data_IF_655342078845
#
_entry.id   IF_655342078845
#
_cell.length_a   1.000
_cell.length_b   1.000
_cell.length_c   1.000
_cell.angle_alpha   90.00
_cell.angle_beta   90.00
_cell.angle_gamma   90.00
#
_symmetry.space_group_name_H-M   'P 1'
#
loop_
_entity.id
_entity.type
_entity.pdbx_description
1 polymer ?
#
# COMPACT_ATOMS: atom_id res chain seq x y z
N UNK A 1 -80.53 -22.90 -1.80
CA UNK A 1 -80.41 -21.72 -2.50
C UNK A 1 -79.26 -21.05 -1.82
N UNK A 2 -77.90 -21.68 -2.07
CA UNK A 2 -76.91 -21.04 -1.96
C UNK A 2 -76.27 -20.41 -2.88
N UNK A 3 -75.86 -18.75 -2.60
CA UNK A 3 -74.87 -18.08 -3.23
C UNK A 3 -73.35 -18.21 -2.98
N UNK A 4 -72.74 -18.69 -3.53
CA UNK A 4 -71.44 -18.75 -3.56
C UNK A 4 -70.44 -17.28 -3.72
N UNK A 5 -69.96 -16.22 -3.22
CA UNK A 5 -69.65 -15.32 -4.15
C UNK A 5 -67.96 -15.60 -4.35
N UNK A 6 -67.61 -15.43 -5.54
CA UNK A 6 -66.46 -15.60 -6.21
C UNK A 6 -65.93 -14.37 -5.78
N UNK A 7 -64.95 -14.32 -4.96
CA UNK A 7 -64.04 -13.25 -5.00
C UNK A 7 -62.67 -13.23 -5.86
N UNK A 8 -62.91 -12.13 -6.72
CA UNK A 8 -61.85 -12.31 -8.04
C UNK A 8 -60.14 -11.94 -7.51
N UNK A 9 -59.41 -12.21 -7.17
CA UNK A 9 -58.01 -11.04 -6.88
C UNK A 9 -57.69 -10.62 -8.20
N UNK A 10 -57.09 -9.45 -8.56
CA UNK A 10 -56.56 -8.77 -9.78
C UNK A 10 -54.98 -9.48 -9.59
N UNK A 11 -54.54 -10.43 -10.50
CA UNK A 11 -53.39 -10.61 -10.74
C UNK A 11 -52.28 -9.64 -10.96
N UNK A 12 -52.57 -8.64 -11.68
CA UNK A 12 -51.96 -7.57 -12.48
C UNK A 12 -50.95 -6.89 -11.37
N UNK A 13 -51.67 -6.19 -10.13
CA UNK A 13 -50.64 -5.48 -9.28
C UNK A 13 -50.01 -6.06 -8.41
N UNK A 14 -50.03 -7.67 -8.27
CA UNK A 14 -49.01 -8.36 -7.87
C UNK A 14 -47.84 -8.98 -8.39
N UNK A 15 -47.85 -8.71 -10.13
CA UNK A 15 -47.05 -9.06 -10.92
C UNK A 15 -46.12 -8.24 -11.34
N UNK A 16 -47.06 -6.83 -11.54
CA UNK A 16 -45.70 -5.38 -11.62
C UNK A 16 -44.86 -5.47 -10.25
N UNK A 17 -45.45 -5.67 -9.25
CA UNK A 17 -44.86 -5.12 -8.20
C UNK A 17 -43.88 -5.82 -7.39
N UNK A 18 -43.43 -7.19 -7.91
CA UNK A 18 -42.56 -8.05 -8.01
C UNK A 18 -41.35 -7.66 -8.59
N UNK A 19 -41.70 -7.15 -10.12
CA UNK A 19 -40.91 -6.72 -11.18
C UNK A 19 -40.35 -5.93 -10.73
N UNK A 20 -40.75 -4.77 -9.67
CA UNK A 20 -39.97 -3.17 -9.59
C UNK A 20 -39.03 -3.34 -8.42
N UNK A 21 -38.98 -4.92 -7.71
CA UNK A 21 -37.73 -4.85 -6.80
C UNK A 21 -36.65 -6.10 -7.12
N UNK A 22 -37.28 -6.90 -7.96
CA UNK A 22 -36.07 -7.39 -9.05
C UNK A 22 -35.40 -6.49 -9.89
N UNK A 23 -35.93 -5.73 -10.64
CA UNK A 23 -35.24 -4.93 -11.52
C UNK A 23 -34.04 -3.72 -10.42
N UNK A 24 -34.63 -3.22 -8.84
CA UNK A 24 -33.74 -2.65 -8.60
C UNK A 24 -32.46 -3.62 -7.85
N UNK A 25 -32.20 -4.67 -7.88
CA UNK A 25 -31.51 -5.57 -6.67
C UNK A 25 -30.71 -5.89 -7.79
N UNK A 26 -30.90 -6.46 -9.31
CA UNK A 26 -30.33 -6.82 -10.10
C UNK A 26 -28.59 -5.98 -10.59
N UNK A 27 -29.13 -4.71 -11.05
CA UNK A 27 -28.11 -3.73 -10.91
C UNK A 27 -26.95 -3.80 -9.47
N UNK A 28 -27.39 -3.56 -8.16
CA UNK A 28 -26.69 -4.08 -7.02
C UNK A 28 -25.43 -5.15 -7.23
N UNK A 29 -26.46 -6.00 -7.21
CA UNK A 29 -25.64 -7.59 -7.90
C UNK A 29 -24.36 -7.53 -8.29
N UNK A 30 -24.92 -6.99 -9.64
CA UNK A 30 -24.11 -6.92 -11.11
C UNK A 30 -22.66 -5.85 -10.45
N UNK A 31 -23.12 -4.89 -10.21
CA UNK A 31 -21.82 -3.79 -9.99
C UNK A 31 -20.96 -4.23 -8.89
N UNK A 32 -22.09 -5.11 -7.37
CA UNK A 32 -21.66 -5.49 -6.52
C UNK A 32 -20.52 -6.62 -6.71
N UNK A 33 -20.76 -7.40 -7.10
CA UNK A 33 -19.92 -8.34 -8.31
C UNK A 33 -18.46 -7.88 -9.11
N UNK A 34 -18.57 -6.91 -9.98
CA UNK A 34 -17.28 -6.06 -10.21
C UNK A 34 -16.60 -5.77 -9.05
N UNK A 35 -17.29 -5.01 -7.75
CA UNK A 35 -16.38 -4.62 -7.22
C UNK A 35 -15.81 -5.25 -6.27
N UNK A 36 -16.32 -6.78 -6.35
CA UNK A 36 -15.28 -7.86 -5.58
C UNK A 36 -14.22 -8.21 -6.37
N UNK A 37 -14.46 -8.12 -7.94
CA UNK A 37 -13.37 -8.22 -9.03
C UNK A 37 -12.19 -7.46 -8.40
N UNK A 38 -12.21 -5.94 -9.05
CA UNK A 38 -11.90 -4.87 -9.07
C UNK A 38 -10.57 -4.75 -7.36
N UNK A 39 -11.18 -5.62 -6.12
CA UNK A 39 -10.19 -5.66 -5.19
C UNK A 39 -9.67 -6.41 -5.12
N UNK A 40 -10.23 -7.85 -5.66
CA UNK A 40 -9.03 -9.08 -6.00
C UNK A 40 -7.50 -8.31 -6.72
N UNK A 41 -7.94 -7.53 -7.91
CA UNK A 41 -7.33 -7.40 -8.57
C UNK A 41 -5.67 -6.79 -7.48
N UNK A 42 -6.56 -5.55 -7.11
CA UNK A 42 -6.03 -4.50 -6.35
C UNK A 42 -5.50 -5.61 -4.91
N UNK A 43 -5.16 -6.36 -4.34
CA UNK A 43 -5.20 -7.25 -3.48
C UNK A 43 -3.89 -8.21 -3.82
N UNK A 44 -3.96 -8.64 -5.06
CA UNK A 44 -3.06 -9.44 -5.82
C UNK A 44 -2.05 -8.49 -6.25
N UNK A 45 -2.12 -6.44 -6.67
CA UNK A 45 -0.69 -6.50 -7.06
C UNK A 45 -0.27 -5.85 -5.91
N UNK A 46 -0.46 -5.48 -4.38
CA UNK A 46 -0.20 -5.12 -2.74
C UNK A 46 0.63 -6.66 -2.57
N UNK A 47 -0.15 -7.77 -3.02
CA UNK A 47 0.86 -8.76 -2.34
C UNK A 47 2.60 -9.04 -3.05
N UNK A 48 2.06 -8.83 -4.77
CA UNK A 48 3.12 -8.66 -5.23
C UNK A 48 3.94 -7.26 -5.41
N UNK A 49 3.57 -6.43 -4.52
CA UNK A 49 4.53 -5.03 -4.35
C UNK A 49 4.99 -5.71 -2.45
N UNK A 50 4.58 -5.96 -1.81
CA UNK A 50 5.13 -6.84 -0.35
C UNK A 50 5.89 -7.33 -0.19
N UNK A 51 5.81 -8.22 -1.54
CA UNK A 51 6.92 -9.38 -1.39
C UNK A 51 8.33 -8.76 -2.32
N UNK A 52 8.17 -7.62 -2.66
CA UNK A 52 9.24 -6.97 -3.33
C UNK A 52 9.81 -6.24 -2.47
N UNK A 53 9.23 -5.96 -0.92
CA UNK A 53 9.37 -5.15 0.47
C UNK A 53 8.81 -3.53 -0.53
N UNK A 54 8.13 -3.64 -1.07
CA UNK A 54 7.08 -2.07 -1.02
C UNK A 54 6.16 -2.12 0.01
N UNK A 55 5.83 -0.97 0.13
CA UNK A 55 4.82 -0.66 0.85
C UNK A 55 4.20 0.02 0.39
N UNK A 56 2.39 -0.94 0.81
CA UNK A 56 0.84 -0.27 0.25
C UNK A 56 0.82 0.97 0.94
N UNK A 57 0.23 1.80 -0.46
CA UNK A 57 -0.14 2.96 0.07
C UNK A 57 -1.71 3.47 0.99
N UNK A 58 -1.11 4.34 1.76
CA UNK A 58 -2.45 4.22 2.67
C UNK A 58 -3.60 4.58 2.49
N UNK A 59 -3.47 4.99 0.77
CA UNK A 59 -4.84 5.43 0.03
C UNK A 59 -5.81 4.10 0.10
N UNK A 60 -4.84 3.07 -0.46
CA UNK A 60 -5.05 1.65 -0.94
C UNK A 60 -5.98 0.89 0.13
N UNK A 61 -5.21 1.21 1.56
CA UNK A 61 -5.60 0.36 2.69
C UNK A 61 -6.68 0.58 3.52
N UNK A 62 -6.94 2.18 2.78
CA UNK A 62 -8.09 2.73 3.43
C UNK A 62 -9.72 2.21 2.63
N UNK A 63 -8.84 2.31 1.16
CA UNK A 63 -10.45 1.96 0.14
C UNK A 63 -10.61 0.68 0.56
N UNK A 64 -9.40 -0.71 0.97
CA UNK A 64 -9.92 -1.61 0.81
C UNK A 64 -10.67 -2.07 2.11
N UNK A 65 -10.55 -1.25 3.39
CA UNK A 65 -10.95 -1.20 4.46
C UNK A 65 -12.49 -1.25 4.06
N UNK A 66 -12.97 0.20 3.57
CA UNK A 66 -14.31 0.18 3.04
C UNK A 66 -15.02 -0.51 2.23
N UNK A 67 -14.41 -0.88 1.30
CA UNK A 67 -15.10 -2.28 0.31
C UNK A 67 -15.27 -3.65 1.49
N UNK A 68 -14.42 -4.03 2.36
CA UNK A 68 -14.85 -4.85 3.37
C UNK A 68 -15.89 -4.53 4.15
N UNK A 69 -16.05 -3.48 4.44
CA UNK A 69 -17.55 -2.98 5.23
C UNK A 69 -19.12 -3.50 4.23
N UNK A 70 -18.73 -2.78 2.78
CA UNK A 70 -19.74 -2.75 2.27
C UNK A 70 -19.80 -4.55 1.74
N UNK A 71 -18.65 -4.99 1.65
CA UNK A 71 -18.87 -7.12 1.92
C UNK A 71 -19.40 -7.38 2.68
N UNK A 72 -19.74 -6.86 4.09
CA UNK A 72 -20.67 -7.21 4.42
C UNK A 72 -21.94 -6.79 4.93
N UNK A 73 -21.92 -5.59 4.39
CA UNK A 73 -23.39 -4.70 4.29
C UNK A 73 -24.59 -5.36 3.09
N UNK A 74 -24.28 -5.29 2.25
CA UNK A 74 -24.62 -5.57 0.70
C UNK A 74 -25.18 -7.24 0.95
N UNK A 75 -24.47 -8.40 1.11
CA UNK A 75 -25.25 -9.83 1.13
C UNK A 75 -26.12 -9.34 2.13
N UNK A 76 -25.74 -9.02 3.43
CA UNK A 76 -27.01 -8.45 4.76
C UNK A 76 -28.60 -8.11 4.17
N UNK A 77 -28.60 -6.92 3.45
CA UNK A 77 -29.17 -5.88 2.89
C UNK A 77 -30.64 -6.89 1.81
N UNK A 78 -29.23 -7.55 0.62
CA UNK A 78 -29.94 -8.60 -0.09
C UNK A 78 -30.54 -9.54 0.45
N UNK A 79 -30.11 -10.34 1.77
CA UNK A 79 -30.90 -11.50 2.40
C UNK A 79 -32.27 -10.70 3.58
N UNK A 80 -32.28 -9.41 4.04
CA UNK A 80 -33.35 -8.92 4.61
C UNK A 80 -34.33 -8.53 3.32
N UNK A 81 -33.83 -8.27 2.46
CA UNK A 81 -35.18 -8.03 1.30
C UNK A 81 -35.81 -9.57 0.68
N UNK A 82 -35.03 -10.30 0.48
CA UNK A 82 -35.57 -11.91 0.04
C UNK A 82 -36.50 -12.21 1.13
N UNK A 83 -35.69 -12.55 2.13
CA UNK A 83 -36.31 -13.62 3.22
C UNK A 83 -37.39 -13.03 3.45
N UNK A 84 -38.10 -11.46 3.48
CA UNK A 84 -39.82 -11.19 3.60
C UNK A 84 -39.96 -11.21 2.40
N UNK A 85 -40.13 -11.05 1.29
CA UNK A 85 -40.95 -11.57 0.19
C UNK A 85 -41.30 -12.93 0.15
N UNK A 86 -40.18 -13.98 0.57
CA UNK A 86 -41.06 -14.91 0.82
C UNK A 86 -41.93 -15.11 1.99
N UNK A 87 -41.65 -14.02 3.25
CA UNK A 87 -43.08 -14.37 3.96
C UNK A 87 -44.08 -13.58 3.32
N UNK A 88 -44.23 -12.86 2.24
CA UNK A 88 -45.27 -12.35 2.18
C UNK A 88 -45.73 -13.30 0.67
N UNK A 89 -45.48 -13.82 -0.06
CA UNK A 89 -45.53 -14.99 -0.87
C UNK A 89 -46.19 -15.98 -0.55
N UNK A 90 -46.48 -16.28 1.01
CA UNK A 90 -47.65 -16.71 2.11
C UNK A 90 -48.62 -16.53 2.21
N UNK A 91 -49.28 -15.42 1.57
CA UNK A 91 -51.03 -15.44 1.51
C UNK A 91 -51.28 -13.91 1.93
N UNK A 92 -49.90 -12.89 2.08
CA UNK A 92 -50.92 -11.43 2.34
C UNK A 92 -49.86 -10.56 1.51
N UNK A 93 -50.12 -9.73 0.12
CA UNK A 93 -49.55 -8.79 -0.52
C UNK A 93 -50.19 -7.22 0.29
N UNK A 94 -49.87 -7.46 1.46
CA UNK A 94 -50.31 -6.17 2.27
C UNK A 94 -49.05 -5.52 3.15
N UNK A 95 -47.91 -5.28 2.49
CA UNK A 95 -46.59 -5.34 2.37
C UNK A 95 -46.81 -3.49 2.62
N UNK A 96 -46.36 -3.10 4.15
CA UNK A 96 -46.77 -1.82 3.88
C UNK A 96 -45.35 -0.66 3.69
N UNK A 97 -46.22 0.67 2.57
CA UNK A 97 -45.54 0.73 1.15
C UNK A 97 -44.66 1.61 1.88
N UNK A 98 -44.65 1.80 2.94
CA UNK A 98 -43.46 3.29 3.95
C UNK A 98 -41.98 1.91 3.98
N UNK A 99 -42.17 0.76 4.41
CA UNK A 99 -41.44 0.05 4.39
C UNK A 99 -40.45 -1.01 3.07
N UNK A 100 -41.41 -0.40 2.17
CA UNK A 100 -40.62 -1.09 0.62
C UNK A 100 -40.24 0.05 0.55
N UNK A 101 -40.81 1.55 0.40
CA UNK A 101 -39.95 2.71 -0.30
C UNK A 101 -38.64 3.14 0.78
N UNK A 102 -38.12 2.20 2.03
CA UNK A 102 -37.19 2.49 2.85
C UNK A 102 -36.47 1.55 2.10
N UNK A 103 -36.74 0.24 2.09
CA UNK A 103 -35.56 -1.15 0.98
C UNK A 103 -35.07 -0.20 0.19
N UNK A 104 -36.10 0.13 -0.87
CA UNK A 104 -35.81 1.05 -2.69
C UNK A 104 -34.75 1.95 -2.52
N UNK A 105 -35.07 3.20 -0.96
CA UNK A 105 -33.75 4.17 -1.07
C UNK A 105 -32.70 3.14 -0.05
N UNK A 106 -32.74 2.23 0.61
CA UNK A 106 -31.40 1.83 0.67
C UNK A 106 -30.55 1.10 -0.36
N UNK A 107 -31.61 0.34 -1.17
CA UNK A 107 -30.47 -0.51 -2.67
C UNK A 107 -29.96 1.01 -3.27
N UNK A 108 -30.63 1.96 -3.29
CA UNK A 108 -30.22 2.99 -4.40
C UNK A 108 -29.10 3.47 -3.38
N UNK A 109 -28.99 3.60 -2.98
CA UNK A 109 -27.80 4.25 -1.43
C UNK A 109 -26.40 3.71 -1.37
N UNK A 110 -26.89 2.25 -1.70
CA UNK A 110 -26.09 0.79 -1.61
C UNK A 110 -25.57 1.28 -2.88
N UNK A 111 -26.30 0.92 -3.96
CA UNK A 111 -25.59 1.08 -5.36
C UNK A 111 -24.57 2.00 -5.58
N UNK A 112 -25.47 2.82 -5.04
CA UNK A 112 -24.23 4.29 -5.55
C UNK A 112 -22.82 4.55 -4.78
N UNK A 113 -22.99 3.97 -3.22
CA UNK A 113 -21.71 3.55 -2.34
C UNK A 113 -20.75 2.70 -3.43
N UNK A 114 -21.13 1.72 -4.16
CA UNK A 114 -20.57 0.16 -4.69
C UNK A 114 -20.09 1.16 -5.95
N UNK A 115 -20.91 1.87 -6.42
CA UNK A 115 -20.31 2.31 -7.80
C UNK A 115 -19.28 3.59 -7.82
N UNK A 116 -19.13 4.32 -7.14
CA UNK A 116 -18.59 5.18 -6.52
C UNK A 116 -17.10 4.30 -5.37
N UNK A 117 -17.32 3.38 -5.11
CA UNK A 117 -15.56 2.47 -4.54
C UNK A 117 -15.57 1.97 -5.89
N UNK A 118 -16.15 1.61 -6.59
CA UNK A 118 -15.23 0.85 -7.81
C UNK A 118 -14.61 1.50 -8.68
N UNK A 119 -14.62 3.53 -8.70
CA UNK A 119 -14.36 4.58 -9.59
C UNK A 119 -13.01 4.51 -8.55
N UNK A 120 -13.21 4.27 -7.50
CA UNK A 120 -12.25 4.76 -6.39
C UNK A 120 -10.92 3.59 -6.82
N UNK A 121 -11.16 2.57 -7.29
CA UNK A 121 -10.44 1.02 -7.13
C UNK A 121 -9.79 1.57 -8.03
N UNK A 122 -9.64 2.03 -8.89
CA UNK A 122 -9.24 1.98 -9.96
C UNK A 122 -7.12 2.86 -10.22
N UNK A 123 -6.80 2.23 -9.05
CA UNK A 123 -5.39 2.87 -9.02
C UNK A 123 -4.03 2.47 -10.15
N UNK A 124 -3.68 3.40 -10.02
CA UNK A 124 -2.47 3.44 -11.26
C UNK A 124 -1.06 2.54 -10.57
N UNK A 125 -1.28 2.91 -9.19
CA UNK A 125 0.07 2.39 -7.89
C UNK A 125 -0.75 2.07 -6.68
N UNK A 126 -0.47 0.81 -6.71
CA UNK A 126 -1.05 0.58 -5.10
C UNK A 126 0.37 0.53 -4.18
N UNK A 127 1.22 0.31 -4.16
CA UNK A 127 2.45 0.52 -3.29
C UNK A 127 3.77 1.48 -3.63
N UNK A 128 4.58 1.78 -2.99
CA UNK A 128 5.59 2.69 -3.32
C UNK A 128 6.88 2.09 -2.63
N UNK A 129 8.20 1.94 -3.01
CA UNK A 129 9.13 1.81 -2.80
C UNK A 129 9.18 2.47 -1.12
N UNK A 130 9.47 1.04 -0.40
CA UNK A 130 9.70 1.92 1.15
C UNK A 130 11.16 2.58 0.65
N UNK A 131 11.92 3.32 0.99
CA UNK A 131 13.48 3.79 1.16
C UNK A 131 14.01 2.79 1.80
N UNK A 132 14.93 2.04 1.26
CA UNK A 132 15.88 1.08 1.93
C UNK A 132 16.49 1.92 2.71
N UNK A 133 16.70 1.31 3.88
CA UNK A 133 17.22 1.76 4.98
C UNK A 133 18.73 1.98 3.91
N UNK A 134 19.12 3.38 3.97
CA UNK A 134 20.07 4.12 3.73
C UNK A 134 21.79 3.19 3.64
N UNK A 135 21.59 2.27 4.48
CA UNK A 135 22.71 1.66 4.81
C UNK A 135 22.69 0.07 5.11
N UNK A 136 23.67 -0.23 4.42
CA UNK A 136 23.93 -1.64 3.99
C UNK A 136 24.29 -2.16 5.14
N UNK A 137 23.85 -3.32 6.20
CA UNK A 137 24.53 -3.50 7.27
C UNK A 137 25.28 -4.51 6.34
N UNK A 138 27.10 -4.45 7.26
CA UNK A 138 28.30 -5.19 6.92
C UNK A 138 28.75 -6.59 8.05
N UNK A 139 29.47 -7.39 7.03
CA UNK A 139 29.61 -8.45 8.76
C UNK A 139 30.68 -8.08 9.65
N UNK A 140 30.41 -8.18 10.43
CA UNK A 140 31.78 -8.12 11.89
C UNK A 140 31.94 -8.72 13.00
N UNK A 141 33.63 -9.22 12.79
CA UNK A 141 33.57 -10.64 13.74
C UNK A 141 32.88 -10.21 15.32
N UNK A 142 32.69 -11.37 15.56
CA UNK A 142 31.99 -11.57 17.17
C UNK A 142 32.71 -10.52 18.03
N UNK A 143 34.10 -10.43 17.75
CA UNK A 143 34.17 -9.11 18.63
C UNK A 143 34.72 -8.57 18.54
N UNK A 144 34.85 -7.32 18.44
CA UNK A 144 35.53 -5.91 18.14
C UNK A 144 35.86 -4.97 19.33
N UNK A 145 37.07 -5.23 19.71
CA UNK A 145 37.47 -4.54 20.71
C UNK A 145 38.91 -2.87 20.76
N UNK A 146 38.46 -2.33 21.44
CA UNK A 146 39.61 -0.95 21.40
C UNK A 146 39.32 -0.10 20.27
N UNK A 147 38.53 -0.28 19.97
CA UNK A 147 37.83 1.04 19.16
C UNK A 147 36.75 2.07 19.40
N UNK A 148 36.31 1.81 20.79
CA UNK A 148 34.93 2.74 21.44
C UNK A 148 35.51 4.23 20.78
N UNK A 149 36.86 4.43 21.68
CA UNK A 149 37.49 6.14 21.67
C UNK A 149 37.19 6.81 20.23
N UNK A 150 37.88 6.07 19.50
CA UNK A 150 38.11 6.41 18.09
C UNK A 150 36.82 6.39 16.98
N UNK A 151 35.83 5.27 17.38
CA UNK A 151 34.34 5.43 16.75
C UNK A 151 33.79 6.54 17.47
N UNK A 152 33.63 6.84 18.39
CA UNK A 152 32.77 7.94 19.25
C UNK A 152 33.39 9.39 18.91
N UNK A 153 34.57 9.73 18.40
CA UNK A 153 35.28 10.55 17.60
C UNK A 153 35.21 10.72 16.55
N UNK A 154 34.94 9.85 15.70
CA UNK A 154 34.98 9.74 14.07
C UNK A 154 33.08 10.08 13.87
N UNK A 155 32.56 9.00 15.07
CA UNK A 155 31.21 9.55 14.94
C UNK A 155 30.83 11.02 15.18
N UNK A 156 31.59 11.50 16.23
CA UNK A 156 31.06 12.74 16.52
C UNK A 156 31.67 13.78 15.64
N UNK A 157 32.78 13.58 14.41
CA UNK A 157 32.79 14.45 13.44
C UNK A 157 32.33 14.20 12.08
N UNK A 158 31.31 13.05 11.75
CA UNK A 158 30.44 12.97 10.78
C UNK A 158 28.94 14.07 11.27
N UNK A 159 28.37 13.68 12.57
CA UNK A 159 27.17 14.11 13.43
C UNK A 159 27.08 15.64 13.60
N UNK A 160 28.33 16.22 14.24
CA UNK A 160 28.13 17.34 15.18
C UNK A 160 28.98 18.51 14.68
N UNK A 161 30.19 17.59 13.92
CA UNK A 161 31.38 18.86 13.15
C UNK A 161 31.23 19.46 12.01
N UNK A 162 31.41 20.40 11.79
CA UNK A 162 31.18 20.95 9.99
C UNK A 162 32.49 20.63 9.15
N UNK A 163 32.83 19.28 9.46
CA UNK A 163 33.99 18.72 8.51
C UNK A 163 33.16 17.73 7.73
N UNK A 164 34.06 18.02 5.91
CA UNK A 164 33.60 17.77 4.97
C UNK A 164 33.76 16.20 4.94
N UNK A 165 35.39 16.26 4.69
CA UNK A 165 36.39 15.13 4.92
C UNK A 165 36.91 14.51 6.10
N UNK A 166 36.81 12.88 6.51
CA UNK A 166 37.52 12.15 7.66
C UNK A 166 38.36 11.22 7.08
N UNK A 167 39.68 11.30 6.98
CA UNK A 167 41.16 10.42 6.74
C UNK A 167 41.18 9.70 8.22
N UNK A 168 41.05 8.30 7.64
CA UNK A 168 41.59 7.06 8.63
C UNK A 168 42.92 6.79 7.99
N UNK A 169 44.16 7.10 8.89
CA UNK A 169 45.53 6.26 8.62
C UNK A 169 46.46 5.48 9.30
N UNK A 170 47.25 4.98 9.14
CA UNK A 170 47.77 3.83 9.88
C UNK A 170 48.26 2.35 8.71
N UNK A 171 49.58 1.94 10.24
CA UNK A 171 50.02 0.52 9.38
C UNK A 171 48.58 -0.24 8.63
N UNK A 172 49.50 -1.05 7.91
CA UNK A 172 48.27 -2.73 7.11
C UNK A 172 47.99 -3.31 8.39
N UNK A 173 46.89 -3.59 8.68
CA UNK A 173 46.34 -4.40 9.40
C UNK A 173 45.65 -3.87 10.21
N UNK A 174 45.65 -2.47 10.88
CA UNK A 174 45.51 -2.36 12.39
C UNK A 174 43.47 -1.85 12.27
N UNK A 175 43.03 -2.52 11.37
CA UNK A 175 41.66 -2.55 11.45
C UNK A 175 41.03 -1.52 10.72
N UNK A 176 41.74 -0.32 10.30
CA UNK A 176 40.88 0.42 9.70
C UNK A 176 39.09 0.48 8.78
N UNK A 177 39.75 -0.56 7.84
CA UNK A 177 38.42 -1.14 7.53
C UNK A 177 37.12 -1.58 8.62
N UNK A 178 37.79 -1.97 9.41
CA UNK A 178 36.92 -2.92 10.57
C UNK A 178 36.10 -1.61 11.21
N UNK A 179 36.84 -0.26 11.61
CA UNK A 179 36.08 0.75 12.52
C UNK A 179 35.30 1.58 11.61
N UNK A 180 35.64 1.47 9.71
CA UNK A 180 34.61 2.01 9.28
C UNK A 180 33.20 1.14 8.93
N UNK A 181 33.29 -0.10 8.68
CA UNK A 181 32.04 -1.06 8.84
C UNK A 181 31.43 -0.91 10.19
N UNK A 182 32.02 -0.90 11.72
CA UNK A 182 31.36 -0.64 13.06
C UNK A 182 30.60 1.01 12.65
N UNK A 183 31.75 2.16 11.67
CA UNK A 183 30.68 3.05 11.58
C UNK A 183 29.34 3.12 10.43
N UNK A 184 29.59 2.61 9.56
CA UNK A 184 28.55 2.00 8.64
C UNK A 184 27.30 1.59 9.76
N UNK A 185 27.38 0.49 10.44
CA UNK A 185 26.79 -0.28 10.65
C UNK A 185 26.05 0.62 12.13
N UNK A 186 26.46 1.23 12.48
CA UNK A 186 25.95 2.56 13.63
C UNK A 186 24.61 3.40 13.00
N UNK A 187 24.76 3.66 11.54
CA UNK A 187 23.79 4.26 11.30
C UNK A 187 22.28 3.40 11.15
N UNK A 188 22.53 1.76 11.00
CA UNK A 188 21.12 1.10 11.34
C UNK A 188 20.31 1.61 12.94
N UNK A 189 21.35 2.15 13.63
CA UNK A 189 20.66 1.54 15.72
C UNK A 189 20.76 3.23 15.76
N UNK A 190 20.99 4.07 15.26
CA UNK A 190 21.41 5.47 15.63
C UNK A 190 20.87 6.43 14.35
N UNK A 191 19.57 7.23 15.00
CA UNK A 191 18.90 8.10 14.41
C UNK A 191 20.00 9.23 13.82
N UNK A 192 19.50 9.40 12.57
CA UNK A 192 20.71 10.36 11.55
C UNK A 192 20.18 11.42 10.96
N UNK A 193 20.48 12.46 10.51
CA UNK A 193 19.97 13.84 9.31
C UNK A 193 20.16 13.20 8.13
N UNK A 194 21.52 11.91 7.52
CA UNK A 194 21.79 11.70 6.28
C UNK A 194 20.66 11.92 5.57
N UNK A 195 20.13 11.50 4.42
CA UNK A 195 19.67 11.32 3.40
C UNK A 195 20.10 9.71 2.61
N UNK A 196 21.32 9.57 2.83
CA UNK A 196 22.15 8.94 2.07
C UNK A 196 23.48 7.82 2.66
N UNK A 197 23.85 6.91 2.75
CA UNK A 197 24.85 6.35 3.38
C UNK A 197 25.83 5.66 2.25
N UNK A 198 26.30 5.65 1.74
CA UNK A 198 26.87 5.27 0.82
C UNK A 198 28.18 4.87 0.70
N UNK A 199 27.83 2.99 0.71
CA UNK A 199 29.49 1.88 0.64
C UNK A 199 30.40 2.23 -0.38
N UNK A 200 31.37 2.81 -1.12
CA UNK A 200 31.86 2.36 -1.88
C UNK A 200 33.33 1.63 -2.16
N UNK A 201 33.89 0.96 -2.25
CA UNK A 201 34.98 0.10 -2.30
C UNK A 201 35.90 0.77 -3.78
N UNK A 202 37.18 1.35 -3.67
CA UNK A 202 37.67 1.58 -4.82
C UNK A 202 39.23 0.81 -4.71
N UNK A 203 39.21 0.24 -5.71
CA UNK A 203 40.54 -0.40 -5.89
C UNK A 203 41.92 0.16 -6.98
N UNK A 204 42.57 -0.50 -6.22
CA UNK A 204 43.67 0.41 -7.55
C UNK A 204 43.65 0.62 -9.23
N UNK A 205 42.93 -0.68 -9.75
CA UNK A 205 42.51 -0.81 -10.86
C UNK A 205 40.78 -0.13 -10.82
N UNK A 206 41.15 1.55 -10.91
CA UNK A 206 40.18 1.82 -11.25
C UNK A 206 38.92 1.90 -12.03
N UNK A 207 37.75 1.61 -11.57
CA UNK A 207 36.12 1.57 -12.73
C UNK A 207 35.46 2.37 -12.94
N UNK A 208 35.97 3.78 -13.22
CA UNK A 208 34.79 4.67 -12.55
C UNK A 208 33.27 4.61 -13.31
N UNK A 209 33.15 3.99 -14.27
CA UNK A 209 31.71 3.40 -14.65
C UNK A 209 30.78 2.18 -13.68
N UNK A 210 31.40 1.51 -12.94
CA UNK A 210 30.94 0.75 -11.80
C UNK A 210 30.82 1.64 -11.17
N UNK A 211 31.57 2.52 -9.98
CA UNK A 211 31.66 3.34 -9.13
C UNK A 211 30.46 4.16 -9.38
N UNK A 212 30.53 4.84 -10.49
CA UNK A 212 29.05 5.74 -10.62
C UNK A 212 27.91 5.08 -10.61
N UNK A 213 27.92 3.79 -11.28
CA UNK A 213 26.59 2.91 -10.90
C UNK A 213 26.10 2.57 -10.10
N UNK A 214 27.05 1.97 -9.48
CA UNK A 214 26.93 1.64 -7.88
C UNK A 214 26.74 2.69 -7.27
N UNK A 215 27.10 3.92 -6.85
CA UNK A 215 26.49 5.04 -6.13
C UNK A 215 25.25 5.66 -6.51
N UNK A 216 24.62 5.25 -8.24
CA UNK A 216 23.51 5.78 -8.54
C UNK A 216 22.44 5.02 -8.23
N UNK A 217 22.87 3.23 -8.31
CA UNK A 217 21.57 2.59 -7.47
C UNK A 217 21.38 3.06 -6.29
N UNK A 218 21.91 3.64 -5.64
CA UNK A 218 22.35 3.85 -4.11
C UNK A 218 21.35 4.93 -4.02
N UNK A 219 21.43 5.99 -4.38
CA UNK A 219 20.86 7.11 -4.62
C UNK A 219 19.59 6.98 -5.41
N UNK A 220 19.10 5.35 -5.29
CA UNK A 220 17.47 5.18 -6.43
C UNK A 220 17.44 5.85 -7.64
N UNK A 221 18.89 6.02 -8.29
CA UNK A 221 18.43 6.35 -9.90
C UNK A 221 19.14 5.38 -10.65
N UNK A 222 18.38 5.08 -11.79
CA UNK A 222 18.30 4.24 -12.99
C UNK A 222 18.21 5.10 -14.42
N UNK A 223 19.09 5.84 -14.62
CA UNK A 223 19.11 6.00 -16.31
C UNK A 223 20.51 6.18 -16.07
N UNK A 224 20.52 5.77 -17.48
CA UNK A 224 21.94 5.51 -18.28
C UNK A 224 22.86 6.23 -19.13
N UNK A 225 22.46 7.77 -19.16
CA UNK A 225 22.94 8.37 -19.70
C UNK A 225 23.22 9.55 -18.37
N UNK A 226 24.55 10.02 -18.54
CA UNK A 226 25.29 11.68 -18.24
C UNK A 226 25.06 10.98 -16.71
N UNK A 227 25.37 9.74 -16.06
CA UNK A 227 25.67 9.13 -14.43
C UNK A 227 26.33 10.25 -13.51
N UNK A 228 26.93 10.75 -14.08
CA UNK A 228 27.84 11.60 -13.49
C UNK A 228 27.35 13.15 -12.74
N UNK A 229 26.44 13.84 -14.06
CA UNK A 229 26.08 14.77 -13.69
C UNK A 229 24.45 14.53 -13.18
N UNK A 230 23.60 13.53 -12.89
CA UNK A 230 22.57 13.22 -12.37
C UNK A 230 23.17 13.13 -10.81
N UNK A 231 23.79 12.07 -10.36
CA UNK A 231 24.60 11.98 -9.29
C UNK A 231 24.82 13.40 -8.65
N UNK A 232 25.82 14.56 -9.38
CA UNK A 232 25.69 15.63 -8.97
C UNK A 232 24.14 16.29 -8.61
N UNK A 233 23.44 16.41 -9.41
CA UNK A 233 22.39 16.70 -9.57
C UNK A 233 21.40 16.47 -8.02
N UNK A 234 21.50 14.98 -7.73
CA UNK A 234 20.71 14.81 -6.57
C UNK A 234 21.98 15.09 -5.26
N UNK A 235 23.11 14.91 -5.36
CA UNK A 235 24.08 14.88 -4.18
C UNK A 235 24.20 15.81 -3.96
N UNK A 236 24.11 17.38 -4.52
CA UNK A 236 24.10 18.75 -4.18
C UNK A 236 23.06 19.39 -3.19
N UNK A 237 21.81 18.52 -3.43
CA UNK A 237 20.84 19.41 -2.37
C UNK A 237 20.73 17.93 -1.53
N UNK A 238 21.38 17.03 -1.39
CA UNK A 238 20.96 16.31 -0.15
C UNK A 238 22.13 15.99 0.96
N UNK A 239 22.30 15.66 2.35
CA UNK A 239 22.86 15.77 3.35
C UNK A 239 23.30 14.03 2.89
N UNK A 240 24.93 13.65 2.78
CA UNK A 240 25.09 11.91 2.85
C UNK A 240 25.95 11.69 3.24
N UNK A 241 26.35 10.58 3.34
CA UNK A 241 28.12 10.44 4.00
C UNK A 241 28.33 9.17 2.74
N UNK A 242 29.87 9.78 2.77
CA UNK A 242 30.20 8.41 1.77
C UNK A 242 31.53 7.60 2.01
N UNK A 243 31.41 6.40 2.47
CA UNK A 243 32.45 5.20 3.27
C UNK A 243 33.17 4.52 2.28
#
# INVERSE_FOLDING_TARGET
>A
MGNACSVSFSCDDTISHCLDCITILLPLRTEFQKLIEARNDVQIRVLVAEQRQWRRLQQVQGWLSRVQDVEKEVPRLLAEIIGKEEEILGGFCSGNSIERHKYGKRVVESLKNVQSLRKEGDFKDVAQTVPENPVDERPLPPAVVGFQSTLDRVWRCLTEEPVGIVGLHGMGGVGKTTLLTQINNSFLHTSNNFDFVIWEVVSRDLQLEKMQESIAKKIAFSSFHEKAQEIFKTMRNTKFVLL
#
